data_IF_294524624044
#
_entry.id   IF_294524624044
#
_cell.length_a   1.000
_cell.length_b   1.000
_cell.length_c   1.000
_cell.angle_alpha   90.00
_cell.angle_beta   90.00
_cell.angle_gamma   90.00
#
_symmetry.space_group_name_H-M   'P 1'
#
loop_
_entity.id
_entity.type
_entity.pdbx_description
1 polymer ?
#
# COMPACT_ATOMS: atom_id res chain seq x y z
N UNK A 1 16.92 48.60 -0.91
CA UNK A 1 16.19 49.05 -0.02
C UNK A 1 16.65 48.82 1.26
N UNK A 2 16.94 49.75 2.03
CA UNK A 2 16.90 49.57 3.32
C UNK A 2 15.81 49.37 4.20
N UNK A 3 15.03 48.52 4.98
CA UNK A 3 13.70 48.41 5.94
C UNK A 3 13.72 48.90 7.38
N UNK A 4 13.51 50.41 7.44
CA UNK A 4 14.13 50.81 8.81
C UNK A 4 13.78 49.97 9.83
N UNK A 5 14.44 49.98 11.09
CA UNK A 5 14.59 49.10 11.72
C UNK A 5 13.20 49.18 12.79
N UNK A 6 12.83 49.88 13.02
CA UNK A 6 11.46 50.91 13.32
C UNK A 6 10.31 49.98 13.15
N UNK A 7 10.42 50.07 11.67
CA UNK A 7 9.25 48.67 11.32
C UNK A 7 9.69 47.38 11.55
N UNK A 8 10.66 46.85 11.66
CA UNK A 8 10.83 45.77 12.07
C UNK A 8 10.50 45.30 13.66
N UNK A 9 10.98 46.06 14.69
CA UNK A 9 10.57 46.20 16.02
C UNK A 9 8.97 46.23 15.95
N UNK A 10 8.27 46.80 15.04
CA UNK A 10 6.80 47.46 15.11
C UNK A 10 5.85 45.73 14.69
N UNK A 11 6.30 45.50 13.41
CA UNK A 11 6.12 44.20 13.00
C UNK A 11 6.07 42.86 14.21
N UNK A 12 7.48 42.62 14.81
CA UNK A 12 7.89 41.98 15.88
C UNK A 12 6.44 42.29 17.17
N UNK A 13 6.53 43.28 17.42
CA UNK A 13 5.64 43.68 18.49
C UNK A 13 4.05 43.49 18.05
N UNK A 14 3.62 43.16 16.71
CA UNK A 14 2.11 42.88 16.41
C UNK A 14 2.15 41.57 16.27
N UNK A 15 3.19 41.05 15.69
CA UNK A 15 3.45 39.23 15.76
C UNK A 15 3.61 39.11 17.33
N UNK A 16 3.91 39.51 18.70
CA UNK A 16 3.68 38.95 19.81
C UNK A 16 2.52 38.83 20.65
N UNK A 17 1.78 40.43 20.05
CA UNK A 17 0.48 40.42 20.31
C UNK A 17 -0.85 39.58 19.64
N UNK A 18 -0.60 39.24 18.51
CA UNK A 18 -0.99 38.14 18.33
C UNK A 18 -1.28 37.01 18.53
N UNK A 19 0.30 36.36 18.96
CA UNK A 19 0.67 35.01 19.27
C UNK A 19 -0.18 34.90 20.58
N UNK A 20 -0.21 36.52 21.54
CA UNK A 20 -1.21 36.16 22.70
C UNK A 20 -2.67 36.06 22.86
N UNK A 21 -3.24 36.39 21.52
CA UNK A 21 -4.86 35.80 21.28
C UNK A 21 -4.87 34.76 20.87
N UNK A 22 -4.02 33.79 20.96
CA UNK A 22 -4.63 32.65 21.29
C UNK A 22 -5.11 32.42 22.63
N UNK A 23 -6.23 32.03 22.99
CA UNK A 23 -6.85 31.62 24.34
C UNK A 23 -6.48 30.73 24.93
N UNK A 24 -5.84 30.58 25.73
CA UNK A 24 -5.12 29.34 26.42
C UNK A 24 -5.84 28.60 27.21
N UNK A 25 -6.26 27.17 26.91
CA UNK A 25 -7.58 27.16 27.73
C UNK A 25 -7.15 26.60 28.74
N UNK A 26 -8.11 27.04 29.79
CA UNK A 26 -7.51 26.98 31.22
C UNK A 26 -7.82 25.23 31.42
N UNK A 27 -7.03 24.37 31.81
CA UNK A 27 -7.40 22.57 31.83
C UNK A 27 -7.22 22.79 33.86
N UNK A 28 -8.39 22.12 34.35
CA UNK A 28 -8.34 22.06 35.55
C UNK A 28 -7.98 20.59 36.12
N UNK A 29 -7.35 20.83 37.23
CA UNK A 29 -6.44 19.75 38.18
C UNK A 29 -7.34 19.11 39.03
N UNK A 30 -7.45 17.85 39.26
CA UNK A 30 -7.78 16.90 40.08
C UNK A 30 -6.74 16.51 40.83
N UNK A 31 -7.35 16.75 42.61
CA UNK A 31 -5.63 16.13 43.62
C UNK A 31 -6.60 14.88 43.65
N UNK A 32 -5.53 13.87 42.78
CA UNK A 32 -5.67 12.05 44.01
C UNK A 32 -4.41 12.01 44.54
N UNK A 33 -4.19 11.25 45.59
CA UNK A 33 -3.12 10.87 46.59
C UNK A 33 -1.97 12.25 46.62
N UNK A 34 -2.61 13.22 46.71
CA UNK A 34 -1.62 14.33 46.46
C UNK A 34 -0.81 15.21 45.89
N UNK A 35 -1.11 14.45 44.43
CA UNK A 35 -0.80 14.72 43.17
C UNK A 35 -1.81 15.15 42.74
N UNK A 36 -1.05 16.37 41.61
CA UNK A 36 -2.66 17.49 41.15
C UNK A 36 -2.00 16.76 39.32
N UNK A 37 -3.09 15.74 38.82
CA UNK A 37 -3.72 15.58 37.86
C UNK A 37 -4.50 16.24 37.00
N UNK A 38 -4.39 16.52 35.59
CA UNK A 38 -4.86 17.49 35.08
C UNK A 38 -6.51 16.29 34.63
N UNK A 39 -7.27 17.18 34.80
CA UNK A 39 -8.64 16.60 34.28
C UNK A 39 -8.71 15.80 33.24
N UNK A 40 -8.23 16.13 32.55
CA UNK A 40 -8.21 15.36 31.14
C UNK A 40 -7.35 14.38 31.09
N UNK A 41 -6.54 13.80 31.96
CA UNK A 41 -5.74 12.54 32.31
C UNK A 41 -6.23 11.51 33.28
N UNK A 42 -7.16 12.03 33.75
CA UNK A 42 -8.20 11.22 34.49
C UNK A 42 -9.13 10.43 34.05
N UNK A 43 -9.57 11.68 32.86
CA UNK A 43 -10.97 11.53 32.18
C UNK A 43 -10.29 10.80 31.17
N UNK A 44 -9.23 10.51 30.77
CA UNK A 44 -8.72 10.04 29.61
C UNK A 44 -8.76 8.25 30.09
N UNK A 45 -7.86 8.05 30.98
CA UNK A 45 -7.55 6.99 32.04
C UNK A 45 -8.73 6.53 32.34
N UNK A 46 -9.91 7.18 32.71
CA UNK A 46 -11.41 6.22 33.22
C UNK A 46 -12.01 6.13 32.01
N UNK A 47 -12.08 6.96 30.72
CA UNK A 47 -12.43 6.35 29.18
C UNK A 47 -11.81 4.72 28.67
N UNK A 48 -10.02 4.91 29.35
CA UNK A 48 -9.28 3.77 28.57
C UNK A 48 -10.25 2.80 29.78
N UNK A 49 -10.36 2.49 30.79
CA UNK A 49 -10.68 1.61 31.61
C UNK A 49 -11.87 1.10 30.91
N UNK A 50 -13.08 2.35 30.86
CA UNK A 50 -14.35 1.58 30.21
C UNK A 50 -14.45 1.21 28.87
N UNK A 51 -13.49 1.45 27.94
CA UNK A 51 -13.12 0.35 27.22
C UNK A 51 -12.45 -0.92 27.18
N UNK A 52 -11.45 -1.42 27.89
CA UNK A 52 -10.57 -2.37 28.09
C UNK A 52 -11.64 -3.40 29.42
N UNK A 53 -12.84 -2.20 29.56
CA UNK A 53 -14.00 -3.57 29.81
C UNK A 53 -15.38 -3.85 29.47
N UNK A 54 -14.99 -3.80 28.24
CA UNK A 54 -16.00 -3.70 26.82
C UNK A 54 -17.54 -2.97 26.79
N UNK A 55 -16.97 -1.66 27.63
CA UNK A 55 -18.28 -0.68 27.96
C UNK A 55 -17.89 0.69 27.43
N UNK A 56 -18.23 0.25 25.67
CA UNK A 56 -17.51 1.12 24.42
C UNK A 56 -18.47 2.17 24.38
N UNK A 57 -20.04 1.94 24.88
CA UNK A 57 -21.02 3.19 24.79
C UNK A 57 -20.14 4.44 25.65
N UNK A 58 -20.07 4.24 27.13
CA UNK A 58 -19.71 4.88 28.06
C UNK A 58 -18.34 5.45 27.73
N UNK A 59 -17.61 4.65 27.41
CA UNK A 59 -16.02 4.66 26.78
C UNK A 59 -15.73 5.95 25.75
N UNK A 60 -17.19 5.93 24.54
CA UNK A 60 -17.33 7.13 23.34
C UNK A 60 -17.79 8.50 24.45
N UNK A 61 -18.47 8.21 25.16
CA UNK A 61 -19.02 9.48 25.55
C UNK A 61 -17.81 10.30 26.56
N UNK A 62 -16.80 9.63 27.15
CA UNK A 62 -16.09 10.25 27.91
C UNK A 62 -14.82 10.65 26.89
N UNK A 63 -14.53 9.83 26.12
CA UNK A 63 -13.74 10.23 25.06
C UNK A 63 -14.29 11.29 23.82
N UNK A 64 -15.35 11.47 23.89
CA UNK A 64 -16.18 12.63 23.40
C UNK A 64 -15.89 13.84 24.21
N UNK A 65 -16.39 14.09 25.68
CA UNK A 65 -16.57 15.06 26.50
C UNK A 65 -14.83 15.24 26.17
N UNK A 66 -13.74 14.50 26.46
CA UNK A 66 -12.11 14.82 26.18
C UNK A 66 -12.11 15.99 24.95
N UNK A 67 -12.34 15.27 23.71
CA UNK A 67 -12.12 16.11 22.49
C UNK A 67 -13.23 17.37 22.20
N UNK A 68 -14.07 17.14 22.77
CA UNK A 68 -15.24 18.67 23.07
C UNK A 68 -14.60 19.42 24.13
N UNK A 69 -14.68 19.12 25.01
CA UNK A 69 -13.70 20.05 26.44
C UNK A 69 -12.41 20.30 26.05
N UNK A 70 -11.45 19.50 25.78
CA UNK A 70 -10.18 19.70 25.77
C UNK A 70 -9.10 19.33 24.67
N UNK A 71 -10.14 20.44 23.27
CA UNK A 71 -9.52 20.36 22.21
C UNK A 71 -7.48 20.79 21.95
N UNK A 72 -7.43 21.43 22.75
CA UNK A 72 -5.51 21.62 22.65
C UNK A 72 -5.06 20.99 23.64
N UNK A 73 -5.57 20.11 24.84
CA UNK A 73 -4.82 18.67 25.42
C UNK A 73 -4.06 17.60 24.44
N UNK A 74 -2.46 17.45 25.24
CA UNK A 74 -1.93 16.49 24.65
C UNK A 74 -2.78 15.33 24.46
N UNK A 75 -3.34 14.90 25.30
CA UNK A 75 -4.58 13.85 25.40
C UNK A 75 -5.62 13.43 24.28
N UNK A 76 -5.84 14.82 23.52
CA UNK A 76 -6.77 14.83 22.48
C UNK A 76 -6.72 14.20 21.36
N UNK A 77 -5.50 13.35 20.46
CA UNK A 77 -5.38 12.47 19.54
C UNK A 77 -5.67 11.43 19.78
N UNK A 78 -5.14 10.91 21.77
CA UNK A 78 -5.40 9.69 22.07
C UNK A 78 -7.26 9.32 22.45
N UNK A 79 -7.57 10.30 22.76
CA UNK A 79 -8.92 10.54 23.12
C UNK A 79 -9.95 10.07 21.71
N UNK A 80 -9.25 10.67 20.91
CA UNK A 80 -9.76 10.53 19.49
C UNK A 80 -9.66 9.21 18.77
N UNK A 81 -8.30 8.29 18.99
CA UNK A 81 -8.28 7.27 18.61
C UNK A 81 -8.85 6.26 19.28
N UNK A 82 -9.23 6.73 21.25
CA UNK A 82 -10.07 5.98 21.88
C UNK A 82 -11.59 5.59 20.98
N UNK A 83 -12.08 6.96 20.70
CA UNK A 83 -13.10 6.90 20.43
C UNK A 83 -13.78 6.05 19.43
N UNK A 84 -12.52 6.18 18.33
CA UNK A 84 -12.96 5.53 17.30
C UNK A 84 -12.75 4.07 17.53
N UNK A 85 -12.13 3.58 18.15
CA UNK A 85 -11.66 2.38 18.50
C UNK A 85 -13.25 1.68 18.89
N UNK A 86 -13.41 2.28 19.84
CA UNK A 86 -14.42 2.00 20.65
C UNK A 86 -16.12 1.53 20.00
N UNK A 87 -15.97 3.18 19.11
CA UNK A 87 -16.79 3.00 17.82
C UNK A 87 -16.56 1.58 16.94
N UNK A 88 -15.56 1.00 16.39
CA UNK A 88 -14.92 0.24 15.53
C UNK A 88 -15.70 -0.85 16.34
N UNK A 89 -15.66 -1.44 17.11
CA UNK A 89 -15.92 -2.67 18.29
C UNK A 89 -17.64 -2.40 18.37
N UNK A 90 -18.17 -1.49 18.27
CA UNK A 90 -19.63 -1.16 18.10
C UNK A 90 -19.97 -1.42 16.23
N UNK A 91 -19.02 -1.56 15.42
CA UNK A 91 -19.69 -1.99 13.74
C UNK A 91 -19.52 -0.57 13.46
N UNK A 92 -20.08 0.95 14.40
CA UNK A 92 -20.17 2.05 13.68
C UNK A 92 -19.55 2.17 12.96
N UNK A 93 -19.02 2.44 11.90
CA UNK A 93 -18.15 2.42 10.74
C UNK A 93 -18.72 4.21 10.24
N UNK A 94 -19.94 4.21 9.65
CA UNK A 94 -20.19 5.66 9.39
C UNK A 94 -19.91 6.55 10.41
N UNK A 95 -19.79 6.45 11.50
CA UNK A 95 -19.62 7.00 12.77
C UNK A 95 -18.24 7.62 12.87
N UNK A 96 -17.49 6.60 12.56
CA UNK A 96 -16.20 6.60 12.69
C UNK A 96 -15.71 7.70 11.20
N UNK A 97 -16.18 7.66 10.44
CA UNK A 97 -16.16 8.79 9.11
C UNK A 97 -16.44 10.28 9.84
N UNK A 98 -17.63 9.99 10.26
CA UNK A 98 -18.07 11.36 10.92
C UNK A 98 -17.51 11.77 11.91
N UNK A 99 -16.79 11.15 12.77
CA UNK A 99 -15.52 11.57 13.52
C UNK A 99 -14.34 11.92 13.37
N UNK A 100 -14.24 11.48 12.16
CA UNK A 100 -12.97 12.29 12.11
C UNK A 100 -12.90 13.31 11.01
N UNK A 101 -13.79 13.72 10.57
CA UNK A 101 -14.17 14.76 9.08
C UNK A 101 -14.10 16.08 9.81
N UNK A 102 -12.97 16.73 9.19
CA UNK A 102 -12.61 18.05 9.53
C UNK A 102 -12.25 17.96 11.06
N UNK A 103 -11.39 17.03 11.51
CA UNK A 103 -10.81 17.31 12.89
C UNK A 103 -9.21 16.79 12.64
N UNK A 104 -8.39 17.11 11.61
CA UNK A 104 -7.19 16.53 10.81
C UNK A 104 -6.29 17.17 12.02
N UNK A 105 -6.79 18.87 12.14
CA UNK A 105 -6.05 19.48 13.37
C UNK A 105 -5.42 18.91 14.76
N UNK A 106 -6.03 17.69 14.91
CA UNK A 106 -6.51 17.41 16.42
C UNK A 106 -5.19 16.02 16.34
N UNK A 107 -5.19 15.58 15.38
CA UNK A 107 -4.16 14.54 15.86
C UNK A 107 -2.68 14.42 14.47
N UNK A 108 -3.44 15.35 13.17
CA UNK A 108 -1.99 15.22 12.13
C UNK A 108 -0.33 16.09 13.08
N UNK A 109 0.70 14.82 12.71
CA UNK A 109 1.70 14.67 13.36
C UNK A 109 1.92 14.86 14.89
N UNK A 110 0.59 14.13 15.17
CA UNK A 110 1.01 13.50 16.67
C UNK A 110 0.82 12.10 16.53
N UNK A 111 0.78 11.50 17.76
CA UNK A 111 1.68 10.48 18.40
C UNK A 111 0.67 9.27 17.52
N UNK A 112 -1.33 9.49 17.97
CA UNK A 112 -2.16 8.49 17.13
C UNK A 112 -2.70 8.27 16.21
N UNK A 113 -2.00 9.45 15.06
CA UNK A 113 -2.25 9.82 13.90
C UNK A 113 -2.07 8.37 12.98
N UNK A 114 -1.33 7.16 13.44
CA UNK A 114 -1.32 6.26 12.58
C UNK A 114 -2.16 5.29 12.67
N UNK A 115 -2.35 5.90 14.17
CA UNK A 115 -3.58 4.86 14.47
C UNK A 115 -5.10 5.18 14.06
N UNK A 116 -5.30 5.92 14.44
CA UNK A 116 -6.57 6.87 13.58
C UNK A 116 -6.82 6.54 12.21
N UNK A 117 -5.68 7.07 11.37
CA UNK A 117 -5.80 6.30 10.31
C UNK A 117 -5.85 5.35 9.90
N UNK A 118 -5.79 4.27 10.64
CA UNK A 118 -5.68 2.77 10.31
C UNK A 118 -7.32 2.28 10.56
N UNK A 119 -7.89 3.07 11.68
CA UNK A 119 -9.03 2.17 11.80
C UNK A 119 -10.03 3.58 11.00
N UNK A 120 -9.73 4.38 10.64
CA UNK A 120 -10.56 5.01 9.44
C UNK A 120 -10.68 4.19 8.03
N UNK A 121 -9.33 3.82 7.57
CA UNK A 121 -8.78 2.66 6.56
C UNK A 121 -10.07 1.56 6.42
N UNK A 122 -9.68 0.71 7.71
CA UNK A 122 -10.58 -0.22 7.83
C UNK A 122 -11.92 -0.14 8.05
N UNK A 123 -12.54 1.29 8.37
CA UNK A 123 -14.05 1.23 8.45
C UNK A 123 -14.30 1.84 7.35
N UNK A 124 -13.36 2.53 6.32
CA UNK A 124 -13.54 2.45 4.98
C UNK A 124 -13.83 1.40 3.98
N UNK A 125 -13.08 0.13 4.47
CA UNK A 125 -13.16 -1.09 3.78
C UNK A 125 -14.79 -2.21 4.28
N UNK A 126 -14.73 -1.97 5.21
CA UNK A 126 -16.43 -2.29 6.00
C UNK A 126 -17.31 -1.24 5.17
N UNK A 127 -17.37 -0.78 4.91
CA UNK A 127 -17.96 0.60 3.89
C UNK A 127 -18.55 0.60 2.42
N UNK A 128 -17.46 -0.59 2.38
CA UNK A 128 -17.09 -0.86 1.02
C UNK A 128 -16.67 0.48 0.03
N UNK A 129 -15.78 1.73 0.29
CA UNK A 129 -15.14 2.44 -0.16
C UNK A 129 -14.15 2.25 -0.02
N UNK A 130 -14.01 1.08 -1.29
CA UNK A 130 -12.43 0.96 -1.85
C UNK A 130 -11.05 2.05 -1.99
N UNK A 131 -11.47 3.36 -2.50
CA UNK A 131 -10.57 3.94 -3.04
C UNK A 131 -10.22 4.85 -1.87
N UNK A 132 -11.00 5.39 -1.26
CA UNK A 132 -10.93 6.06 0.00
C UNK A 132 -9.89 5.42 0.79
N UNK A 133 -10.43 3.85 1.28
CA UNK A 133 -9.97 3.12 2.10
C UNK A 133 -8.25 3.41 1.65
N UNK A 134 -7.83 2.92 0.19
CA UNK A 134 -6.94 2.74 -0.49
C UNK A 134 -5.81 3.96 0.07
N UNK A 135 -6.48 5.05 -0.32
CA UNK A 135 -5.91 6.50 -0.50
C UNK A 135 -5.46 6.77 1.39
N UNK A 136 -6.31 5.98 2.29
CA UNK A 136 -6.06 6.63 3.63
C UNK A 136 -5.03 5.66 3.90
N UNK A 137 -4.55 4.49 3.30
CA UNK A 137 -3.60 3.57 3.32
C UNK A 137 -2.32 4.22 3.31
N UNK A 138 -2.26 4.21 1.87
CA UNK A 138 -1.50 5.24 1.34
C UNK A 138 -0.38 6.95 2.48
N UNK A 139 -1.59 7.06 2.83
CA UNK A 139 -1.76 8.43 4.08
C UNK A 139 -0.67 7.82 5.09
N UNK A 140 -0.69 6.81 5.34
CA UNK A 140 -0.25 5.76 6.96
C UNK A 140 1.30 5.43 6.35
N UNK A 141 1.58 5.41 4.89
CA UNK A 141 2.77 5.37 4.72
C UNK A 141 3.68 6.32 4.23
N UNK A 142 2.98 6.90 4.13
CA UNK A 142 4.07 8.41 4.17
C UNK A 142 4.57 9.15 5.21
N UNK A 143 4.21 8.60 6.46
CA UNK A 143 4.30 9.29 7.98
C UNK A 143 5.58 9.04 8.03
N UNK A 144 6.10 9.72 8.85
CA UNK A 144 8.08 9.49 8.81
C UNK A 144 8.53 8.64 10.13
N UNK A 145 7.39 7.72 10.62
CA UNK A 145 7.39 7.04 11.26
C UNK A 145 7.66 5.29 11.26
N UNK A 146 8.46 4.81 11.76
CA UNK A 146 8.52 3.32 11.87
C UNK A 146 7.74 2.34 12.82
N UNK A 147 6.27 2.08 12.08
CA UNK A 147 5.29 1.33 12.90
C UNK A 147 4.58 0.39 12.62
N UNK A 148 4.80 -0.56 13.14
CA UNK A 148 3.87 -1.98 12.53
C UNK A 148 3.00 -2.02 12.05
N UNK A 149 1.98 -0.71 11.95
CA UNK A 149 0.61 -0.27 11.36
C UNK A 149 1.35 0.16 10.14
N UNK A 150 2.52 0.56 9.19
CA UNK A 150 2.85 0.73 7.93
C UNK A 150 3.10 -0.68 7.37
N UNK A 151 3.50 -1.57 8.15
CA UNK A 151 3.66 -3.22 7.10
C UNK A 151 1.94 -3.94 7.20
N UNK A 152 1.48 -3.70 8.08
CA UNK A 152 -0.04 -4.05 7.86
C UNK A 152 -0.70 -3.03 7.19
N UNK A 153 -0.64 -1.89 6.94
CA UNK A 153 -1.30 -0.77 5.80
C UNK A 153 -0.93 -1.32 4.28
N UNK A 154 0.63 -1.67 4.16
CA UNK A 154 0.94 -2.19 2.91
C UNK A 154 0.38 -3.34 2.63
N UNK A 155 0.49 -4.06 3.39
CA UNK A 155 -0.24 -5.18 3.32
C UNK A 155 -1.70 -5.43 3.09
N UNK A 156 -2.51 -4.87 3.62
CA UNK A 156 -4.22 -4.49 3.44
C UNK A 156 -4.32 -3.47 2.00
N UNK A 157 -3.29 -2.96 1.56
CA UNK A 157 -3.82 -2.19 0.30
C UNK A 157 -2.82 -2.89 -0.69
N UNK A 158 -2.34 -4.02 -0.75
CA UNK A 158 -1.39 -5.01 -1.60
C UNK A 158 -3.09 -5.82 -2.03
N UNK A 159 -3.52 -6.08 -0.92
CA UNK A 159 -4.77 -7.07 -1.02
C UNK A 159 -5.96 -6.29 -1.63
N UNK A 160 -5.98 -5.21 -1.34
CA UNK A 160 -7.09 -4.13 -1.88
C UNK A 160 -7.22 -3.83 -3.33
N UNK A 161 -5.81 -3.62 -3.61
CA UNK A 161 -5.11 -3.39 -5.00
C UNK A 161 -5.34 -4.33 -5.84
N UNK A 162 -5.03 -5.68 -5.33
CA UNK A 162 -4.91 -6.94 -6.27
C UNK A 162 -6.64 -7.53 -6.59
N UNK A 163 -7.74 -7.13 -5.27
CA UNK A 163 -8.84 -8.58 -5.09
C UNK A 163 -9.96 -7.19 -5.60
N UNK A 164 -9.76 -6.16 -5.00
CA UNK A 164 -10.78 -5.02 -4.57
C UNK A 164 -10.75 -4.10 -5.83
N UNK A 165 -9.96 -2.87 -6.36
CA UNK A 165 -10.02 -2.09 -7.26
C UNK A 165 -9.81 -2.52 -8.75
N UNK A 166 -10.29 -2.04 -9.41
CA UNK A 166 -10.22 -1.97 -10.73
C UNK A 166 -9.12 -1.49 -11.41
N UNK A 167 -8.26 -1.83 -12.42
CA UNK A 167 -7.19 -1.15 -13.52
C UNK A 167 -7.07 0.12 -13.57
N UNK A 168 -8.78 0.68 -13.54
CA UNK A 168 -8.58 2.23 -13.86
C UNK A 168 -8.29 2.97 -12.55
N UNK A 169 -8.96 2.61 -11.40
CA UNK A 169 -8.33 3.10 -10.27
C UNK A 169 -7.21 2.94 -9.79
N UNK A 170 -6.63 1.59 -9.79
CA UNK A 170 -4.93 1.71 -9.63
C UNK A 170 -4.30 2.46 -10.42
N UNK A 171 -4.68 2.81 -11.56
CA UNK A 171 -4.16 3.89 -12.65
C UNK A 171 -3.92 5.30 -11.81
N UNK A 172 -5.47 5.62 -11.70
CA UNK A 172 -5.79 7.14 -10.97
C UNK A 172 -4.79 6.79 -10.10
N UNK A 173 -4.93 6.12 -8.86
CA UNK A 173 -4.00 5.75 -7.92
C UNK A 173 -2.57 6.11 -8.40
N UNK A 174 -1.75 5.46 -9.01
CA UNK A 174 -0.69 5.10 -9.48
C UNK A 174 -0.43 7.31 -10.24
N UNK A 175 -1.19 7.51 -10.79
CA UNK A 175 -0.49 9.47 -11.67
C UNK A 175 -0.68 10.08 -10.02
N UNK A 176 -1.43 9.52 -9.37
CA UNK A 176 -1.46 10.89 -8.07
C UNK A 176 -0.52 10.41 -7.36
N UNK A 177 0.16 9.61 -7.03
CA UNK A 177 1.17 9.17 -6.19
C UNK A 177 2.57 9.18 -7.23
N UNK A 178 2.66 9.51 -7.77
CA UNK A 178 4.06 9.55 -9.21
C UNK A 178 4.87 10.01 -8.77
N UNK A 179 4.44 11.08 -8.21
CA UNK A 179 6.09 12.30 -7.56
C UNK A 179 6.06 12.16 -6.35
N UNK A 180 5.74 11.08 -5.60
CA UNK A 180 6.20 10.95 -4.50
C UNK A 180 6.59 9.59 -3.64
N UNK A 181 7.08 9.68 -2.77
CA UNK A 181 8.04 8.29 -2.14
C UNK A 181 8.11 6.63 -2.31
N UNK A 182 6.05 6.99 -2.34
CA UNK A 182 5.22 5.82 -3.28
C UNK A 182 5.06 5.46 -4.33
N UNK A 183 5.66 6.64 -4.88
CA UNK A 183 5.08 6.28 -6.80
C UNK A 183 6.06 5.22 -7.22
N UNK A 184 7.05 4.60 -7.34
CA UNK A 184 7.28 3.56 -7.91
C UNK A 184 6.62 2.02 -7.28
N UNK A 185 6.33 2.02 -5.57
CA UNK A 185 5.15 1.18 -5.18
C UNK A 185 3.61 1.35 -6.12
N UNK A 186 3.10 2.44 -6.29
CA UNK A 186 1.81 2.73 -6.88
C UNK A 186 1.95 2.25 -8.41
N UNK A 187 3.29 2.68 -9.73
CA UNK A 187 3.38 2.16 -10.31
C UNK A 187 3.58 0.57 -11.04
N UNK A 188 4.14 -0.05 -10.07
CA UNK A 188 4.37 -1.21 -10.04
C UNK A 188 2.77 -2.16 -9.72
N UNK A 189 2.37 -1.53 -8.57
CA UNK A 189 1.00 -2.90 -8.44
C UNK A 189 -0.12 -2.00 -9.94
N UNK A 190 0.07 -0.77 -10.31
CA UNK A 190 -0.32 -0.65 -11.80
C UNK A 190 -0.19 -1.24 -12.82
N UNK A 191 0.86 -1.50 -13.17
CA UNK A 191 1.67 -2.46 -14.23
C UNK A 191 1.51 -4.28 -14.07
N UNK A 192 1.35 -4.70 -12.72
CA UNK A 192 0.93 -6.17 -12.31
C UNK A 192 -0.06 -6.43 -12.68
N UNK A 193 -0.84 -5.19 -12.25
CA UNK A 193 -2.52 -5.62 -12.34
C UNK A 193 -3.13 -5.57 -13.58
N UNK A 194 -2.19 -4.66 -14.43
CA UNK A 194 -2.50 -4.31 -15.97
C UNK A 194 -2.05 -5.49 -16.95
N UNK A 195 -0.80 -6.78 -16.13
CA UNK A 195 -0.58 -7.85 -16.56
C UNK A 195 -1.38 -9.28 -16.05
N UNK A 196 -1.91 -9.19 -15.09
CA UNK A 196 -2.95 -9.92 -14.67
C UNK A 196 -4.49 -9.88 -14.65
N UNK A 197 -4.43 -8.73 -16.04
CA UNK A 197 -5.93 -8.25 -16.90
C UNK A 197 -5.74 -8.71 -17.98
N UNK A 198 -4.11 -9.33 -18.68
CA UNK A 198 -3.86 -9.45 -20.07
C UNK A 198 -4.00 -7.87 -20.79
N UNK A 199 -4.01 -6.79 -20.32
CA UNK A 199 -3.34 -5.48 -20.32
C UNK A 199 -2.10 -5.71 -20.96
N UNK A 200 -1.40 -6.05 -21.59
CA UNK A 200 0.08 -6.09 -21.52
C UNK A 200 0.73 -4.59 -22.00
N UNK A 201 -0.13 -4.25 -23.40
CA UNK A 201 0.24 -2.88 -23.74
C UNK A 201 0.31 -1.64 -22.76
N UNK A 202 -0.63 -1.22 -21.64
CA UNK A 202 -0.53 -0.55 -20.99
C UNK A 202 -0.20 -1.02 -19.71
N UNK A 203 0.30 -2.26 -19.41
CA UNK A 203 1.27 -2.44 -18.03
C UNK A 203 2.80 -1.92 -18.69
N UNK A 204 3.10 -2.36 -20.05
CA UNK A 204 4.31 -1.80 -20.64
C UNK A 204 4.61 -0.12 -20.41
N UNK A 205 3.60 0.14 -20.87
CA UNK A 205 3.65 1.84 -20.88
C UNK A 205 4.09 2.76 -19.25
N UNK A 206 3.06 1.51 -18.90
CA UNK A 206 2.96 2.13 -17.47
C UNK A 206 4.91 1.75 -16.24
N UNK A 207 5.05 0.52 -16.94
CA UNK A 207 6.76 -0.08 -16.76
C UNK A 207 7.54 0.94 -17.09
N UNK A 208 7.64 1.47 -18.44
CA UNK A 208 8.34 1.99 -19.25
C UNK A 208 8.24 3.77 -18.56
N UNK A 209 7.05 3.64 -18.19
CA UNK A 209 7.54 5.42 -17.17
C UNK A 209 8.36 5.01 -15.43
N UNK A 210 7.97 3.77 -14.88
CA UNK A 210 8.36 3.14 -13.74
C UNK A 210 9.65 3.65 -14.29
N UNK A 211 10.03 2.82 -14.89
CA UNK A 211 11.67 2.72 -15.40
C UNK A 211 12.75 3.84 -15.39
N UNK A 212 11.82 4.68 -16.02
CA UNK A 212 12.61 6.17 -16.58
C UNK A 212 12.78 7.10 -14.94
N UNK A 213 11.37 6.66 -13.87
CA UNK A 213 11.45 7.17 -12.78
C UNK A 213 12.34 6.63 -11.80
N UNK A 214 12.69 5.23 -11.67
CA UNK A 214 13.39 4.41 -10.72
C UNK A 214 13.68 3.61 -11.54
N UNK A 215 14.79 3.87 -11.97
CA UNK A 215 15.41 2.31 -12.42
C UNK A 215 16.15 1.56 -12.21
N UNK A 216 16.83 1.94 -11.38
CA UNK A 216 17.52 0.47 -10.48
C UNK A 216 16.38 0.42 -9.07
N UNK A 217 14.97 0.67 -8.76
CA UNK A 217 14.57 -0.06 -7.35
C UNK A 217 14.03 -1.24 -8.06
N UNK A 218 13.98 -1.94 -6.58
CA UNK A 218 14.04 -3.66 -6.35
C UNK A 218 12.33 -3.59 -6.98
N UNK A 219 11.28 -3.04 -7.27
CA UNK A 219 10.04 -3.09 -7.91
C UNK A 219 10.06 -2.98 -9.10
N UNK A 220 11.36 -2.07 -9.52
CA UNK A 220 10.96 -2.18 -11.19
C UNK A 220 11.87 -3.01 -11.56
N UNK A 221 12.97 -3.85 -10.90
CA UNK A 221 13.61 -4.93 -11.28
C UNK A 221 12.60 -6.48 -11.08
N UNK A 222 11.69 -6.37 -10.43
CA UNK A 222 11.16 -7.36 -10.22
C UNK A 222 9.90 -7.37 -11.58
N UNK A 223 9.27 -6.50 -11.65
CA UNK A 223 8.24 -6.24 -12.84
C UNK A 223 8.76 -6.20 -13.73
N UNK A 224 10.44 -6.15 -13.90
CA UNK A 224 11.09 -6.51 -15.30
C UNK A 224 11.28 -7.89 -15.74
N UNK A 225 11.44 -8.67 -14.58
CA UNK A 225 11.34 -10.04 -14.66
C UNK A 225 10.24 -10.60 -14.93
N UNK A 226 8.75 -10.18 -14.62
CA UNK A 226 7.45 -10.55 -14.77
C UNK A 226 7.29 -10.30 -16.36
N UNK A 227 7.64 -9.23 -16.85
CA UNK A 227 7.66 -9.08 -18.28
C UNK A 227 8.45 -9.03 -19.50
N UNK A 228 9.68 -10.42 -18.95
CA UNK A 228 10.62 -11.08 -19.60
C UNK A 228 10.07 -12.21 -19.23
N UNK A 229 9.30 -13.21 -18.57
CA UNK A 229 9.44 -14.25 -18.23
C UNK A 229 8.13 -14.71 -19.35
N UNK A 230 7.10 -13.62 -19.73
CA UNK A 230 5.99 -13.96 -19.94
C UNK A 230 5.95 -13.81 -21.98
N UNK A 231 7.15 -13.97 -22.80
CA UNK A 231 7.68 -14.84 -23.92
C UNK A 231 6.60 -16.09 -23.89
N UNK A 232 5.25 -15.68 -23.91
CA UNK A 232 4.60 -16.73 -24.76
C UNK A 232 5.02 -16.17 -26.22
N UNK A 233 5.67 -16.98 -26.95
CA UNK A 233 6.09 -17.29 -28.43
C UNK A 233 4.68 -17.42 -29.01
N UNK A 234 3.69 -17.28 -29.05
CA UNK A 234 3.25 -17.83 -29.79
C UNK A 234 3.54 -18.23 -31.01
N UNK A 235 4.49 -19.83 -31.36
CA UNK A 235 4.92 -20.21 -32.70
C UNK A 235 3.69 -20.57 -33.50
N UNK A 236 2.66 -19.50 -34.06
CA UNK A 236 2.39 -19.32 -35.36
C UNK A 236 3.22 -20.54 -36.22
N UNK A 237 2.89 -21.28 -36.48
CA UNK A 237 3.67 -22.10 -37.53
C UNK A 237 5.52 -21.94 -38.04
N UNK A 238 5.37 -22.47 -36.38
CA UNK A 238 7.47 -23.08 -36.42
C UNK A 238 7.61 -24.28 -36.54
N UNK A 239 8.58 -24.27 -36.85
CA UNK A 239 9.42 -25.55 -36.80
C UNK A 239 10.41 -26.10 -35.67
N UNK A 240 9.99 -27.19 -35.30
CA UNK A 240 11.11 -28.09 -33.63
C UNK A 240 12.55 -28.39 -34.20
N UNK A 241 13.18 -28.39 -33.83
CA UNK A 241 14.26 -29.10 -34.01
C UNK A 241 14.85 -30.58 -33.04
N UNK A 242 14.61 -31.41 -33.73
CA UNK A 242 14.29 -33.23 -32.71
C UNK A 242 15.96 -33.52 -32.96
N UNK A 243 16.64 -33.38 -31.91
CA UNK A 243 17.90 -34.34 -32.36
C UNK A 243 17.87 -35.50 -31.09
N UNK A 244 18.16 -36.57 -31.77
CA UNK A 244 17.91 -37.74 -30.63
C UNK A 244 18.85 -39.08 -31.40
N UNK A 245 19.57 -39.61 -31.06
CA UNK A 245 20.14 -41.26 -31.86
C UNK A 245 18.72 -41.71 -32.33
N UNK A 246 18.38 -41.45 -33.28
CA UNK A 246 17.61 -42.29 -34.26
C UNK A 246 18.64 -43.30 -35.03
N UNK A 247 19.53 -43.21 -35.16
CA UNK A 247 20.12 -44.98 -35.60
C UNK A 247 21.18 -45.53 -34.95
N UNK A 248 21.79 -46.36 -34.74
CA UNK A 248 23.03 -46.98 -33.86
C UNK A 248 22.55 -47.49 -32.73
N UNK A 249 23.33 -47.77 -31.57
CA UNK A 249 22.99 -48.63 -30.43
C UNK A 249 22.24 -48.01 -29.24
N UNK A 250 22.09 -46.53 -29.78
CA UNK A 250 20.81 -46.13 -29.06
C UNK A 250 19.38 -45.77 -29.46
N UNK A 251 19.08 -46.01 -31.14
CA UNK A 251 18.70 -45.92 -31.87
C UNK A 251 17.06 -46.15 -31.13
N UNK A 252 16.70 -46.87 -30.46
CA UNK A 252 15.75 -47.46 -29.81
C UNK A 252 14.86 -46.22 -28.68
N UNK A 253 15.81 -45.71 -28.47
CA UNK A 253 15.41 -45.05 -27.20
C UNK A 253 14.54 -43.54 -27.58
N UNK A 254 15.26 -43.21 -29.10
CA UNK A 254 15.47 -41.77 -29.57
C UNK A 254 14.12 -41.86 -30.46
N UNK A 255 13.92 -42.86 -31.26
CA UNK A 255 13.08 -43.39 -31.65
C UNK A 255 11.38 -43.45 -31.03
N UNK A 256 11.45 -43.93 -29.90
CA UNK A 256 10.45 -43.59 -28.77
C UNK A 256 10.14 -42.80 -28.04
N UNK A 257 11.14 -42.18 -27.61
CA UNK A 257 11.03 -40.53 -27.47
C UNK A 257 10.69 -39.55 -28.83
N UNK A 258 11.00 -39.84 -29.77
CA UNK A 258 10.30 -38.80 -31.04
C UNK A 258 8.87 -39.67 -31.19
N UNK A 259 8.50 -40.65 -31.05
CA UNK A 259 7.36 -41.31 -31.16
C UNK A 259 6.52 -40.54 -29.82
N UNK A 260 6.32 -40.46 -29.19
CA UNK A 260 5.80 -39.99 -27.80
C UNK A 260 5.54 -38.19 -28.27
N UNK A 261 6.91 -37.48 -28.81
CA UNK A 261 6.78 -36.28 -28.91
C UNK A 261 5.99 -35.73 -30.26
N UNK A 262 6.28 -36.72 -31.07
CA UNK A 262 4.98 -36.66 -32.41
C UNK A 262 3.51 -36.60 -31.45
N UNK A 263 3.39 -37.69 -31.04
CA UNK A 263 1.95 -38.00 -30.73
C UNK A 263 1.42 -36.70 -29.50
N UNK A 264 2.30 -36.39 -28.99
CA UNK A 264 1.94 -35.00 -28.23
C UNK A 264 1.70 -33.61 -28.50
N UNK A 265 2.29 -33.79 -30.17
CA UNK A 265 1.95 -32.30 -31.21
C UNK A 265 0.75 -32.97 -32.24
N UNK A 266 0.25 -33.98 -32.13
CA UNK A 266 -0.74 -34.24 -32.83
C UNK A 266 -1.70 -33.13 -32.74
N UNK A 267 -2.42 -32.76 -33.99
CA UNK A 267 -3.22 -31.39 -34.13
C UNK A 267 -2.29 -30.31 -34.23
N UNK A 268 -1.37 -29.87 -33.96
CA UNK A 268 -1.18 -28.38 -33.84
C UNK A 268 -0.18 -28.16 -35.16
N UNK A 269 -0.36 -26.85 -35.32
CA UNK A 269 0.30 -26.53 -36.85
C UNK A 269 1.91 -26.42 -36.20
N UNK A 270 2.92 -27.21 -35.79
CA UNK A 270 4.22 -27.37 -35.81
C UNK A 270 4.96 -28.22 -36.64
N UNK A 271 5.78 -27.95 -37.31
CA UNK A 271 6.78 -29.19 -38.00
C UNK A 271 7.65 -29.27 -37.28
N UNK A 272 7.82 -31.54 -37.26
CA UNK A 272 8.96 -31.51 -36.56
C UNK A 272 10.56 -31.90 -37.63
N UNK A 273 11.17 -31.32 -37.46
CA UNK A 273 12.75 -31.53 -38.04
C UNK A 273 13.53 -32.44 -37.39
N UNK A 274 13.98 -33.52 -37.65
CA UNK A 274 14.88 -34.92 -36.86
C UNK A 274 16.12 -34.74 -37.74
N UNK A 275 17.15 -34.53 -36.79
CA UNK A 275 18.69 -34.78 -36.91
C UNK A 275 18.83 -36.17 -36.44
N UNK A 276 19.66 -36.63 -36.75
CA UNK A 276 19.76 -38.12 -36.06
C UNK A 276 21.54 -37.77 -35.36
N UNK A 277 21.24 -38.21 -34.06
CA UNK A 277 22.79 -37.71 -33.57
C UNK A 277 23.76 -39.30 -33.58
N UNK A 278 23.22 -39.94 -34.07
CA UNK A 278 23.93 -41.24 -33.66
C UNK A 278 23.98 -42.03 -32.32
N UNK A 279 24.26 -41.30 -31.61
CA UNK A 279 24.41 -41.51 -29.97
C UNK A 279 25.56 -40.39 -29.87
N UNK A 280 26.51 -39.81 -30.60
CA UNK A 280 27.61 -39.14 -30.73
C UNK A 280 27.39 -37.92 -30.14
N UNK A 281 28.39 -37.15 -28.97
CA UNK A 281 28.14 -35.54 -29.02
C UNK A 281 28.72 -34.74 -30.15
N UNK A 282 29.22 -35.33 -30.82
CA UNK A 282 30.25 -35.46 -32.11
C UNK A 282 28.88 -34.49 -33.18
N UNK A 283 27.88 -36.07 -33.25
CA UNK A 283 27.16 -36.12 -34.76
C UNK A 283 25.80 -34.77 -33.93
N UNK A 284 26.20 -34.83 -32.72
CA UNK A 284 24.62 -33.80 -32.51
C UNK A 284 25.31 -32.27 -33.15
N UNK A 285 26.39 -32.01 -32.71
CA UNK A 285 27.12 -31.16 -33.09
C UNK A 285 26.87 -30.87 -34.64
N UNK A 286 27.17 -31.94 -35.37
CA UNK A 286 26.77 -31.86 -36.92
C UNK A 286 25.29 -31.88 -37.26
N UNK A 287 24.30 -31.90 -36.79
CA UNK A 287 23.06 -32.04 -37.13
C UNK A 287 22.53 -30.55 -36.64
N UNK A 288 23.29 -29.31 -35.71
CA UNK A 288 22.91 -28.00 -35.76
C UNK A 288 23.48 -27.05 -36.41
N UNK A 289 23.87 -27.45 -37.60
CA UNK A 289 24.64 -26.56 -38.77
C UNK A 289 23.73 -26.64 -39.66
#
# INVERSE_FOLDING_TARGET
MKIPLRAITAALVLLIMIASCVKRQEILLYEEKGESIPAVDSLYDYSKNLYKNAQYKEAIQYSKNIIDKYPTSEKVDEALSLLLLSKYRLKDYRGIINSVAGKEKLYKGRSAEADILYITAQSLEKLGKKNDAAKTYFDILKLPIKTNLKDKSEENLEKLIEKELTFSEVRKLASRYEKTSLGCFTLYYAARKGLSLGKEQEARKIYNHMKRLYPNNKLTLEITEMLKGEKFVTLTGGAIGFLAPLTEEYGIFGKRVKKGFELALKGKSLKVISGDTRGSPLGAFEEII
#
